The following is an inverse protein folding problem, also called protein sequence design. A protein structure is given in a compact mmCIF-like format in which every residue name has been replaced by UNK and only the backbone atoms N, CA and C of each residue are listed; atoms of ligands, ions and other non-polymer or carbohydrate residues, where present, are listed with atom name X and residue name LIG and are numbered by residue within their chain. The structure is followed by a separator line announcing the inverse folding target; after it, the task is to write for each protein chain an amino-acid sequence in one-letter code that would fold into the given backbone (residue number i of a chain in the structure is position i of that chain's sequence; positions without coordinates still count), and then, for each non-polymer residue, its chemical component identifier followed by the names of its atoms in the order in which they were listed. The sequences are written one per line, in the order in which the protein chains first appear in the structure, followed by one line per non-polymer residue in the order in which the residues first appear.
data_IF_211585440582
#
_entry.id   IF_211585440582
#
_cell.length_a   1.000
_cell.length_b   1.000
_cell.length_c   1.000
_cell.angle_alpha   90.00
_cell.angle_beta   90.00
_cell.angle_gamma   90.00
#
_symmetry.space_group_name_H-M   'P 1'
#
loop_
_entity.id
_entity.type
_entity.pdbx_description
1 polymer ?
#
# COMPACT_ATOMS: atom_id res chain seq x y z
N UNK A 1 12.41 28.37 10.22
CA UNK A 1 13.22 28.80 9.52
C UNK A 1 13.67 29.88 9.86
N UNK A 2 14.93 30.72 9.63
CA UNK A 2 15.53 32.02 9.79
C UNK A 2 16.20 32.28 8.13
N UNK A 3 15.58 33.73 8.05
CA UNK A 3 15.90 34.45 6.60
C UNK A 3 17.25 33.94 6.45
N UNK A 4 18.45 34.13 7.55
CA UNK A 4 19.61 33.96 7.13
C UNK A 4 20.32 32.58 6.54
N UNK A 5 19.17 31.40 7.17
CA UNK A 5 19.13 29.91 6.69
C UNK A 5 19.48 29.79 4.75
N UNK A 6 17.34 30.20 4.94
CA UNK A 6 17.25 30.11 3.73
C UNK A 6 18.14 31.16 2.54
N UNK A 7 18.79 31.83 2.92
CA UNK A 7 20.08 32.76 1.92
C UNK A 7 20.99 32.11 2.05
N UNK A 8 21.35 31.70 2.55
CA UNK A 8 22.62 30.88 2.80
C UNK A 8 22.34 29.26 2.08
N UNK A 9 21.07 28.99 1.69
CA UNK A 9 21.08 27.46 0.83
C UNK A 9 21.02 27.98 -0.41
N UNK A 10 20.67 29.32 -0.53
CA UNK A 10 20.31 29.83 -1.78
C UNK A 10 21.76 30.12 -2.84
N UNK A 11 22.68 30.66 -1.49
CA UNK A 11 23.85 31.03 -1.81
C UNK A 11 24.61 29.81 -2.25
N UNK A 12 25.13 29.04 -1.56
CA UNK A 12 25.28 27.32 -1.74
C UNK A 12 24.92 26.51 -3.13
N UNK A 13 23.73 26.73 -3.28
CA UNK A 13 22.99 26.06 -4.46
C UNK A 13 23.37 26.79 -5.97
N UNK A 14 23.43 28.42 -5.61
CA UNK A 14 24.28 28.68 -6.88
C UNK A 14 25.82 28.48 -7.06
N UNK A 15 26.30 28.41 -6.34
CA UNK A 15 27.72 28.25 -6.23
C UNK A 15 27.81 26.65 -6.47
N UNK A 16 26.59 25.62 -7.04
CA UNK A 16 27.21 24.00 -7.34
C UNK A 16 27.60 23.59 -5.97
N UNK A 17 27.77 24.06 -4.83
CA UNK A 17 27.99 23.40 -3.22
C UNK A 17 26.79 22.73 -2.48
N UNK A 18 26.92 21.37 -1.82
CA UNK A 18 25.95 20.81 -1.01
C UNK A 18 25.28 21.74 0.18
N UNK A 19 23.80 22.01 0.06
CA UNK A 19 23.33 22.60 1.76
C UNK A 19 24.16 22.44 2.63
N UNK A 20 24.77 23.57 2.80
CA UNK A 20 25.37 23.32 4.51
C UNK A 20 24.72 22.83 5.46
N UNK A 21 23.40 23.27 5.62
CA UNK A 21 22.48 22.86 6.94
C UNK A 21 22.31 21.11 6.19
N UNK A 22 22.42 20.39 5.00
CA UNK A 22 21.94 18.83 4.93
C UNK A 22 22.70 18.44 5.87
N UNK A 23 22.31 17.74 6.95
CA UNK A 23 22.43 17.21 8.26
C UNK A 23 22.29 15.75 7.56
N UNK A 24 23.61 14.82 7.16
CA UNK A 24 24.28 13.44 6.63
C UNK A 24 23.65 12.72 7.76
N UNK A 25 22.18 11.77 7.41
CA UNK A 25 22.11 11.03 7.99
C UNK A 25 22.70 9.81 8.06
N UNK A 26 22.44 8.27 8.97
CA UNK A 26 22.44 7.29 8.77
C UNK A 26 21.61 6.49 8.01
N UNK A 27 22.27 4.97 7.29
CA UNK A 27 21.12 4.35 6.64
C UNK A 27 20.01 3.96 7.57
N UNK A 28 18.68 3.81 6.98
CA UNK A 28 17.83 3.55 7.80
C UNK A 28 17.52 1.73 8.34
N UNK A 29 18.60 1.45 8.90
CA UNK A 29 18.72 0.18 8.94
C UNK A 29 18.46 -0.06 10.25
N UNK A 30 17.45 -0.91 10.89
CA UNK A 30 16.48 -1.09 12.13
C UNK A 30 17.01 -2.52 12.62
N UNK A 31 17.78 -2.60 12.47
CA UNK A 31 18.55 -3.72 12.52
C UNK A 31 19.98 -3.89 13.34
N UNK A 32 20.31 -2.17 13.32
CA UNK A 32 21.48 -2.01 13.93
C UNK A 32 21.14 -0.73 15.01
N UNK A 33 22.20 -0.49 15.84
CA UNK A 33 21.78 0.18 16.87
C UNK A 33 21.78 1.93 16.13
N UNK A 34 20.99 2.94 16.16
CA UNK A 34 21.38 3.93 15.63
C UNK A 34 22.51 4.91 16.49
N UNK A 35 23.77 5.07 15.91
CA UNK A 35 24.72 5.77 16.29
C UNK A 35 25.01 7.13 15.90
N UNK A 36 23.93 7.73 15.41
CA UNK A 36 23.77 9.21 15.08
C UNK A 36 22.82 9.70 15.23
N UNK A 37 22.34 11.05 15.32
CA UNK A 37 20.80 11.64 15.62
C UNK A 37 19.91 11.96 14.72
N UNK A 38 20.64 11.38 13.14
CA UNK A 38 19.79 11.61 12.30
C UNK A 38 20.08 10.36 11.20
N UNK A 39 18.66 10.11 10.73
CA UNK A 39 18.27 8.57 9.69
C UNK A 39 17.84 9.46 8.76
N UNK A 40 18.17 9.00 7.84
CA UNK A 40 17.70 8.75 5.86
C UNK A 40 16.27 8.14 5.48
N UNK A 41 15.24 8.86 6.02
CA UNK A 41 13.89 8.14 5.73
C UNK A 41 13.82 7.45 4.35
N UNK A 42 14.47 8.29 3.38
CA UNK A 42 14.43 7.89 2.11
C UNK A 42 15.75 8.07 1.38
N UNK A 43 16.58 7.71 0.15
CA UNK A 43 17.64 8.19 0.27
C UNK A 43 17.46 7.33 -1.70
N UNK A 44 18.19 8.26 -2.52
CA UNK A 44 18.03 8.39 -4.21
C UNK A 44 17.06 7.59 -4.44
N UNK A 45 15.97 7.81 -4.19
CA UNK A 45 14.57 7.57 -4.63
C UNK A 45 14.04 8.21 -6.16
N UNK A 46 14.22 7.39 -7.30
CA UNK A 46 14.17 7.76 -8.47
C UNK A 46 13.41 7.12 -9.08
N UNK A 47 11.99 7.51 -10.02
CA UNK A 47 11.18 6.27 -10.54
C UNK A 47 10.40 7.47 -11.63
N UNK A 48 10.06 7.18 -12.31
CA UNK A 48 9.18 7.59 -13.69
C UNK A 48 7.92 6.80 -13.60
N UNK A 49 6.69 7.38 -13.95
CA UNK A 49 5.35 6.91 -14.06
C UNK A 49 4.52 7.34 -15.22
N UNK A 50 4.29 6.54 -16.14
CA UNK A 50 3.44 7.16 -17.33
C UNK A 50 2.19 7.68 -16.76
N UNK A 51 1.75 8.26 -17.71
CA UNK A 51 0.19 8.66 -17.90
C UNK A 51 -0.66 7.26 -17.59
N UNK A 52 -1.96 7.38 -16.88
CA UNK A 52 -2.81 6.21 -16.56
C UNK A 52 -2.14 4.90 -16.48
N UNK A 53 -0.45 4.64 -16.06
CA UNK A 53 -0.43 3.67 -15.27
C UNK A 53 -0.38 3.37 -13.83
N UNK A 54 -0.51 2.17 -12.93
CA UNK A 54 -0.77 2.09 -12.21
C UNK A 54 0.50 0.99 -11.49
N UNK A 55 1.24 2.04 -10.39
CA UNK A 55 2.39 1.64 -10.02
C UNK A 55 1.78 0.91 -8.64
N UNK A 56 2.71 -0.11 -8.34
CA UNK A 56 3.03 -0.72 -7.18
C UNK A 56 4.11 -0.31 -6.30
N UNK A 57 3.97 -0.05 -5.13
CA UNK A 57 5.29 0.54 -4.23
C UNK A 57 5.05 -0.86 -3.10
N UNK A 58 6.11 -1.60 -2.92
CA UNK A 58 5.97 -2.34 -2.03
C UNK A 58 7.17 -2.40 -1.21
N UNK A 59 6.95 -2.99 0.37
CA UNK A 59 8.36 -2.75 1.20
C UNK A 59 8.20 -3.24 2.50
N UNK A 60 8.73 -3.59 3.00
CA UNK A 60 8.42 -4.36 4.82
C UNK A 60 8.14 -2.88 5.42
N UNK A 61 7.53 -3.28 6.72
CA UNK A 61 7.28 -2.00 7.83
C UNK A 61 8.53 -1.27 7.69
N UNK A 62 8.37 -0.01 7.91
CA UNK A 62 9.82 1.35 7.86
C UNK A 62 10.50 1.62 6.68
N UNK A 63 10.04 0.38 5.50
CA UNK A 63 10.98 0.57 4.00
C UNK A 63 10.79 2.00 3.67
N UNK A 64 9.84 3.13 4.23
CA UNK A 64 10.34 4.70 4.02
C UNK A 64 8.26 4.53 3.28
N UNK A 65 7.73 3.83 2.83
CA UNK A 65 6.52 4.00 1.98
C UNK A 65 5.75 5.07 2.27
N UNK A 66 5.22 5.44 3.88
CA UNK A 66 4.49 6.40 3.95
C UNK A 66 4.89 7.33 3.79
N UNK A 67 6.45 7.88 4.04
CA UNK A 67 7.28 9.03 3.94
C UNK A 67 7.42 9.16 2.39
N UNK A 68 7.39 8.06 1.57
CA UNK A 68 7.42 8.38 0.22
C UNK A 68 5.75 9.39 -0.09
N UNK A 69 4.79 8.71 0.05
CA UNK A 69 3.56 9.16 -0.16
C UNK A 69 3.19 10.63 0.44
N UNK A 70 4.06 10.60 1.47
CA UNK A 70 3.44 12.17 2.23
C UNK A 70 4.09 12.86 0.92
N UNK A 71 5.05 12.91 0.99
CA UNK A 71 6.30 13.65 -0.06
C UNK A 71 5.50 13.74 -1.49
N UNK A 72 5.06 12.57 -1.93
CA UNK A 72 4.35 12.52 -3.19
C UNK A 72 3.02 13.14 -3.16
N UNK A 73 2.16 13.17 -1.91
CA UNK A 73 0.64 14.38 -1.65
C UNK A 73 1.52 15.51 -1.23
N UNK A 74 2.31 15.94 -1.32
CA UNK A 74 3.63 17.51 -0.96
C UNK A 74 2.97 17.85 0.43
N UNK A 75 2.66 16.53 1.68
CA UNK A 75 2.40 16.87 2.95
C UNK A 75 3.92 17.18 3.63
N UNK A 76 4.47 16.73 2.70
CA UNK A 76 6.17 16.68 3.45
C UNK A 76 6.91 17.13 1.97
N UNK A 77 7.98 18.45 2.45
CA UNK A 77 8.97 18.67 1.27
C UNK A 77 10.05 17.57 1.07
N UNK A 78 10.82 17.29 0.49
CA UNK A 78 11.44 16.32 0.25
C UNK A 78 13.22 17.55 0.41
N UNK A 79 13.63 16.76 1.52
CA UNK A 79 15.06 17.37 1.57
C UNK A 79 16.25 17.93 0.70
N UNK A 80 16.49 17.20 -0.53
CA UNK A 80 16.89 17.24 -1.23
C UNK A 80 16.37 16.56 -2.52
N UNK A 81 16.49 16.47 -3.80
CA UNK A 81 15.60 16.49 -5.09
C UNK A 81 15.09 16.87 -5.39
N UNK A 82 13.78 16.78 -6.22
CA UNK A 82 12.86 17.48 -6.84
C UNK A 82 11.72 16.36 -7.03
N UNK A 83 10.13 17.04 -7.06
CA UNK A 83 8.83 15.74 -7.69
C UNK A 83 8.28 16.78 -8.53
N UNK A 84 8.51 16.44 -10.13
CA UNK A 84 7.48 16.91 -11.08
C UNK A 84 6.24 15.51 -11.40
N UNK A 85 5.19 16.56 -11.26
CA UNK A 85 3.72 15.52 -11.70
C UNK A 85 2.98 16.66 -12.82
N UNK A 86 2.27 16.42 -13.49
CA UNK A 86 1.19 16.93 -14.23
C UNK A 86 -0.10 16.81 -13.74
N UNK A 87 -1.30 17.44 -13.39
CA UNK A 87 -2.18 17.13 -12.75
C UNK A 87 -2.34 17.14 -11.66
N UNK A 88 -3.70 17.41 -10.78
CA UNK A 88 -3.70 17.13 -9.56
C UNK A 88 -3.50 15.42 -8.62
N UNK A 89 -2.97 16.05 -7.60
CA UNK A 89 -2.64 15.09 -7.07
C UNK A 89 -3.94 14.39 -5.55
N UNK A 90 -4.39 13.52 -5.87
CA UNK A 90 -5.25 13.31 -4.48
C UNK A 90 -4.64 12.29 -3.89
N UNK A 91 -4.87 11.86 -2.37
CA UNK A 91 -4.06 11.06 -1.77
C UNK A 91 -5.29 10.77 -0.84
N UNK A 92 -5.27 9.40 -0.96
CA UNK A 92 -5.99 8.78 0.76
C UNK A 92 -5.30 8.60 1.51
N UNK A 93 -4.44 8.89 2.42
CA UNK A 93 -3.51 8.88 3.24
C UNK A 93 -4.42 9.18 4.33
N UNK A 94 -5.15 10.47 4.22
CA UNK A 94 -5.94 10.33 5.50
C UNK A 94 -7.51 10.18 5.79
N UNK A 95 -8.04 9.30 5.02
CA UNK A 95 -9.45 8.95 4.77
C UNK A 95 -10.16 9.22 6.15
N UNK A 96 -11.03 9.89 6.39
CA UNK A 96 -11.93 10.01 7.44
C UNK A 96 -11.20 10.60 8.18
N UNK A 97 -9.86 11.26 8.11
CA UNK A 97 -9.33 12.44 8.79
C UNK A 97 -10.26 14.17 8.42
N UNK A 98 -9.87 14.61 9.14
CA UNK A 98 -10.90 16.24 9.17
C UNK A 98 -12.04 16.37 8.97
N UNK A 99 -12.81 15.16 9.58
CA UNK A 99 -14.53 15.04 9.55
C UNK A 99 -14.94 16.42 10.71
N UNK A 100 -15.74 17.22 10.82
CA UNK A 100 -16.16 18.03 11.58
C UNK A 100 -17.35 17.08 12.35
N UNK A 101 -16.93 17.01 13.40
CA UNK A 101 -18.28 16.02 14.73
C UNK A 101 -19.66 16.34 14.82
N UNK A 102 -19.36 17.64 15.05
CA UNK A 102 -21.19 18.32 14.94
C UNK A 102 -21.29 18.50 13.62
N UNK A 103 -21.16 18.45 12.20
CA UNK A 103 -21.81 18.69 10.65
C UNK A 103 -22.18 17.29 10.84
N UNK A 104 -23.68 17.17 9.87
CA UNK A 104 -23.92 16.22 9.31
C UNK A 104 -22.81 15.47 8.40
N UNK A 105 -23.69 14.41 8.03
CA UNK A 105 -22.46 13.73 7.31
C UNK A 105 -22.36 14.07 5.67
N UNK A 106 -23.56 14.76 5.49
CA UNK A 106 -24.08 15.79 3.93
C UNK A 106 -22.85 17.31 3.97
N UNK A 107 -23.09 17.62 5.33
CA UNK A 107 -22.03 18.84 5.25
C UNK A 107 -20.88 18.48 5.26
N UNK A 108 -19.96 17.35 5.79
CA UNK A 108 -19.25 16.80 5.77
C UNK A 108 -18.34 16.18 4.38
N UNK A 109 -19.67 15.77 3.52
CA UNK A 109 -19.12 15.28 2.18
C UNK A 109 -18.76 16.66 1.70
N UNK A 110 -19.37 18.11 2.17
CA UNK A 110 -19.03 18.99 1.26
C UNK A 110 -17.55 19.69 1.80
N UNK A 111 -17.79 19.39 2.85
CA UNK A 111 -16.67 19.91 3.30
C UNK A 111 -15.09 19.43 3.18
N UNK A 112 -15.27 18.14 3.11
CA UNK A 112 -13.98 17.08 2.84
C UNK A 112 -13.80 16.96 1.15
N UNK A 113 -14.47 16.92 0.51
CA UNK A 113 -14.62 16.96 -0.51
C UNK A 113 -13.79 18.30 -1.35
N UNK A 114 -14.39 19.71 -0.60
CA UNK A 114 -13.38 20.77 -1.00
C UNK A 114 -12.00 20.84 -0.70
N UNK A 115 -11.58 20.20 0.71
CA UNK A 115 -10.87 20.19 1.06
C UNK A 115 -9.66 18.90 -0.18
N UNK A 116 -10.32 17.90 -0.61
CA UNK A 116 -9.35 17.05 -1.48
C UNK A 116 -9.49 18.00 -3.08
N UNK A 117 -10.24 18.93 -2.91
CA UNK A 117 -10.59 19.92 -4.33
C UNK A 117 -11.20 19.75 -5.16
N UNK A 118 -12.17 19.20 -4.92
CA UNK A 118 -13.47 19.13 -5.94
C UNK A 118 -14.63 19.98 -5.38
N UNK A 119 -14.99 21.02 -6.72
CA UNK A 119 -15.85 22.12 -6.27
C UNK A 119 -17.09 21.33 -5.84
N UNK A 120 -18.00 22.37 -5.47
CA UNK A 120 -19.05 22.22 -4.88
C UNK A 120 -20.30 21.40 -6.02
N UNK A 121 -19.82 21.94 -7.21
CA UNK A 121 -20.60 21.82 -8.36
C UNK A 121 -20.65 20.08 -8.86
N UNK A 122 -18.95 19.26 -8.83
CA UNK A 122 -18.81 18.42 -8.53
C UNK A 122 -19.18 17.68 -7.62
N UNK A 123 -19.41 17.74 -6.20
CA UNK A 123 -19.82 17.22 -5.01
C UNK A 123 -21.12 17.66 -5.12
N UNK A 124 -22.18 17.97 -5.61
CA UNK A 124 -23.57 18.19 -5.56
C UNK A 124 -24.09 16.91 -6.43
N UNK A 125 -23.17 16.75 -8.01
CA UNK A 125 -23.82 15.79 -8.72
C UNK A 125 -23.33 14.35 -8.26
N UNK A 126 -22.09 14.35 -7.62
CA UNK A 126 -21.76 12.96 -7.27
C UNK A 126 -22.32 12.58 -5.98
N UNK A 127 -23.34 13.37 -4.94
CA UNK A 127 -23.58 12.94 -3.48
C UNK A 127 -24.42 12.05 -3.35
N UNK A 128 -25.71 11.76 -4.24
CA UNK A 128 -26.17 10.77 -3.91
C UNK A 128 -25.31 9.34 -4.56
N UNK A 129 -24.58 9.14 -5.38
CA UNK A 129 -23.49 8.33 -5.72
C UNK A 129 -22.39 8.53 -3.79
N UNK A 130 -21.94 8.93 -3.77
CA UNK A 130 -20.67 9.04 -2.54
C UNK A 130 -21.94 8.06 -1.55
N UNK A 131 -22.56 9.08 -1.14
CA UNK A 131 -23.76 7.94 0.09
C UNK A 131 -24.00 6.74 -0.53
N UNK A 132 -24.79 6.35 -1.21
CA UNK A 132 -24.72 5.16 -1.94
C UNK A 132 -23.55 3.96 -1.57
N UNK A 133 -22.79 4.59 -2.39
CA UNK A 133 -21.35 4.03 -1.78
C UNK A 133 -21.29 3.83 -0.62
N UNK A 134 -21.42 4.57 0.45
CA UNK A 134 -20.86 4.23 1.83
C UNK A 134 -22.28 3.88 2.80
N UNK A 135 -23.68 3.73 1.79
CA UNK A 135 -24.05 2.84 2.86
C UNK A 135 -24.85 4.11 3.74
N UNK A 136 -24.45 5.12 4.10
CA UNK A 136 -25.07 5.74 5.00
C UNK A 136 -26.62 6.71 4.78
N UNK A 137 -27.61 6.52 4.16
CA UNK A 137 -28.46 7.20 3.22
C UNK A 137 -29.36 7.59 4.35
N UNK A 138 -29.78 7.00 5.25
CA UNK A 138 -30.41 6.84 6.60
C UNK A 138 -29.86 8.19 7.55
N UNK A 139 -28.83 7.78 7.34
CA UNK A 139 -28.06 8.75 8.82
C UNK A 139 -27.20 10.14 7.75
N UNK A 140 -27.38 10.39 6.66
CA UNK A 140 -26.75 11.61 6.12
C UNK A 140 -27.09 12.66 6.71
N UNK A 141 -27.96 12.78 7.24
CA UNK A 141 -28.39 14.09 7.75
C UNK A 141 -28.26 14.37 9.06
N UNK A 142 -27.73 13.34 9.89
CA UNK A 142 -27.28 13.26 11.27
C UNK A 142 -25.86 13.16 11.55
N UNK A 143 -25.51 14.62 12.78
CA UNK A 143 -24.09 14.06 12.89
C UNK A 143 -23.14 13.60 12.68
N UNK A 144 -21.99 12.90 12.46
CA UNK A 144 -20.91 12.21 12.34
C UNK A 144 -20.71 12.22 13.40
N UNK A 145 -20.44 12.61 14.98
CA UNK A 145 -20.67 11.85 16.15
C UNK A 145 -21.49 11.16 16.91
N UNK A 146 -22.13 10.59 15.52
CA UNK A 146 -23.17 9.76 16.19
C UNK A 146 -23.23 8.31 15.21
N UNK A 147 -21.83 8.38 13.93
CA UNK A 147 -22.00 7.68 13.55
C UNK A 147 -20.79 6.11 13.93
N UNK A 148 -21.26 5.28 13.90
CA UNK A 148 -19.90 4.15 14.35
C UNK A 148 -18.69 4.70 13.56
N UNK A 149 -17.47 3.71 13.85
CA UNK A 149 -16.01 4.02 13.54
C UNK A 149 -15.99 3.66 11.88
N UNK A 150 -16.98 3.04 11.63
CA UNK A 150 -17.02 2.25 10.54
C UNK A 150 -17.91 3.22 9.21
N UNK A 151 -18.99 3.59 9.98
CA UNK A 151 -19.19 4.54 8.57
C UNK A 151 -18.62 5.72 8.55
N UNK A 152 -17.96 6.44 9.56
CA UNK A 152 -17.14 7.27 9.56
C UNK A 152 -16.43 7.15 8.35
N UNK A 153 -15.63 6.03 8.04
CA UNK A 153 -14.48 5.13 7.42
C UNK A 153 -14.83 5.28 6.29
N UNK A 154 -16.18 4.50 5.81
CA UNK A 154 -17.06 4.20 4.89
C UNK A 154 -17.46 5.52 3.89
N UNK A 155 -17.53 6.57 4.67
CA UNK A 155 -17.97 8.03 4.58
C UNK A 155 -17.05 8.94 3.74
N UNK A 156 -15.87 8.45 4.63
CA UNK A 156 -14.35 9.27 3.83
C UNK A 156 -13.41 8.54 2.68
N UNK A 157 -14.01 7.11 2.74
CA UNK A 157 -13.75 6.27 1.90
C UNK A 157 -13.92 7.00 0.21
N UNK A 158 -15.77 6.67 0.41
CA UNK A 158 -16.37 7.09 -0.39
C UNK A 158 -16.56 8.57 -1.17
N UNK A 159 -16.26 9.16 -0.43
CA UNK A 159 -15.40 10.62 -0.44
C UNK A 159 -14.57 10.92 -1.39
N UNK A 160 -13.82 10.11 -1.27
CA UNK A 160 -11.73 9.70 -2.24
C UNK A 160 -11.98 9.01 -2.86
N UNK A 161 -12.89 7.70 -2.94
CA UNK A 161 -13.17 6.98 -4.36
C UNK A 161 -14.13 7.92 -5.60
N UNK A 162 -14.96 8.68 -5.01
CA UNK A 162 -15.24 9.34 -5.89
C UNK A 162 -14.73 11.02 -6.50
N UNK A 163 -13.39 11.15 -6.06
CA UNK A 163 -12.87 12.33 -6.50
C UNK A 163 -11.96 12.23 -8.11
N UNK A 164 -11.88 12.45 -8.74
CA UNK A 164 -11.21 12.57 -10.20
C UNK A 164 -9.81 13.33 -10.38
N UNK A 165 -9.15 12.95 -9.44
CA UNK A 165 -7.63 13.94 -9.98
C UNK A 165 -6.73 12.95 -11.08
N UNK A 166 -6.09 13.20 -11.59
CA UNK A 166 -5.26 12.94 -12.89
C UNK A 166 -4.25 11.66 -12.36
N UNK A 167 -3.91 12.24 -10.78
CA UNK A 167 -2.98 11.08 -9.97
C UNK A 167 -3.37 10.85 -8.38
N UNK A 168 -3.69 9.71 -8.33
CA UNK A 168 -4.18 9.13 -6.93
C UNK A 168 -3.47 8.70 -6.28
N UNK A 169 -3.22 8.86 -5.37
CA UNK A 169 -2.21 8.32 -4.03
C UNK A 169 -3.01 7.30 -3.28
N UNK A 170 -3.26 6.08 -2.90
CA UNK A 170 -3.80 5.08 -2.46
C UNK A 170 -3.01 4.78 -0.94
N UNK A 171 -2.94 4.77 0.06
CA UNK A 171 -1.97 4.11 0.98
C UNK A 171 -3.04 2.68 1.32
N UNK A 172 -2.49 1.90 2.24
CA UNK A 172 -2.98 0.24 2.50
C UNK A 172 -4.45 0.31 2.97
N UNK A 173 -5.41 1.53 3.07
CA UNK A 173 -6.48 2.17 3.61
C UNK A 173 -7.73 1.24 3.18
N UNK A 174 -7.01 0.07 2.04
CA UNK A 174 -8.43 -0.54 1.02
C UNK A 174 -8.88 -1.78 2.17
N UNK A 175 -7.86 -2.49 3.55
CA UNK A 175 -8.51 -3.04 4.38
C UNK A 175 -9.48 -2.27 5.23
N UNK A 176 -9.97 -1.26 4.81
CA UNK A 176 -10.80 -0.89 5.94
C UNK A 176 -12.27 -1.20 5.80
N UNK A 177 -13.42 -1.30 7.28
CA UNK A 177 -14.55 -1.61 7.06
C UNK A 177 -14.92 -2.93 6.80
N UNK A 178 -15.88 -3.39 6.29
CA UNK A 178 -16.32 -5.64 6.24
C UNK A 178 -15.77 -5.66 5.03
N UNK A 179 -15.40 -7.11 4.62
CA UNK A 179 -15.71 -7.71 3.53
C UNK A 179 -16.53 -7.30 2.21
N UNK A 180 -17.47 -6.80 2.28
CA UNK A 180 -18.46 -6.55 1.62
C UNK A 180 -17.65 -5.51 1.21
N UNK A 181 -17.61 -4.38 1.89
CA UNK A 181 -17.07 -2.92 1.67
C UNK A 181 -15.73 -2.95 0.73
N UNK A 182 -15.32 -3.66 1.05
CA UNK A 182 -13.94 -4.08 0.50
C UNK A 182 -13.77 -4.48 -0.79
N UNK A 183 -14.88 -5.41 -0.90
CA UNK A 183 -14.77 -6.01 -2.40
C UNK A 183 -14.84 -4.79 -3.12
N UNK A 184 -16.35 -3.74 -2.80
CA UNK A 184 -17.11 -2.31 -3.57
C UNK A 184 -15.50 -1.65 -3.59
N UNK A 185 -14.74 -1.33 -2.51
CA UNK A 185 -13.95 -0.66 -2.92
C UNK A 185 -13.04 -0.90 -3.58
N UNK A 186 -12.12 -2.23 -3.98
CA UNK A 186 -11.73 -2.36 -4.54
C UNK A 186 -11.69 -2.30 -5.99
N UNK A 187 -13.50 -3.08 -6.43
CA UNK A 187 -13.69 -2.88 -7.59
C UNK A 187 -13.77 -1.36 -8.30
N UNK A 188 -14.35 -0.13 -7.19
CA UNK A 188 -14.25 0.95 -7.65
C UNK A 188 -12.76 1.63 -7.95
N UNK A 189 -11.75 1.04 -7.72
CA UNK A 189 -10.17 1.53 -7.59
C UNK A 189 -9.75 1.04 -8.84
N UNK A 190 -10.20 -0.67 -9.44
CA UNK A 190 -10.20 -1.55 -10.75
C UNK A 190 -10.60 -0.21 -11.94
N UNK A 191 -12.25 0.08 -11.18
CA UNK A 191 -12.55 0.80 -12.51
C UNK A 191 -11.87 2.20 -12.94
N UNK A 192 -11.66 2.60 -11.77
CA UNK A 192 -10.79 4.28 -11.92
C UNK A 192 -9.02 4.07 -12.67
N UNK A 193 -8.61 2.70 -12.40
CA UNK A 193 -7.29 2.62 -12.84
C UNK A 193 -7.50 2.17 -14.68
N UNK A 194 -8.68 1.60 -14.60
CA UNK A 194 -8.32 0.62 -16.01
C UNK A 194 -9.23 1.56 -16.87
N UNK A 195 -10.29 2.10 -16.44
CA UNK A 195 -11.55 3.15 -17.55
C UNK A 195 -11.70 4.39 -17.63
N UNK A 196 -11.06 4.75 -16.95
CA UNK A 196 -10.42 6.64 -17.01
C UNK A 196 -9.07 6.43 -17.21
N UNK A 197 -7.69 6.08 -17.43
CA UNK A 197 -6.57 6.30 -17.67
C UNK A 197 -6.17 6.97 -16.59
N UNK A 198 -6.36 6.87 -15.73
CA UNK A 198 -5.71 7.76 -14.72
C UNK A 198 -4.45 7.30 -14.18
N UNK A 199 -3.45 7.97 -13.35
CA UNK A 199 -2.27 7.18 -12.83
C UNK A 199 -2.58 7.22 -11.23
N UNK A 200 -2.54 5.72 -10.89
CA UNK A 200 -2.34 5.49 -9.68
C UNK A 200 -1.13 4.88 -8.95
N UNK A 201 -0.59 5.45 -8.02
CA UNK A 201 0.19 4.83 -6.73
C UNK A 201 -0.16 4.36 -5.80
N UNK A 202 -0.50 2.85 -5.31
CA UNK A 202 -0.64 2.12 -4.71
C UNK A 202 0.36 1.28 -4.06
N UNK A 203 -0.02 1.55 -2.44
CA UNK A 203 0.61 0.47 -1.47
C UNK A 203 -0.18 -0.20 -0.85
N UNK A 204 0.36 -1.41 -0.82
CA UNK A 204 -0.58 -2.44 -0.11
C UNK A 204 0.63 -3.45 0.33
N UNK A 205 0.16 -3.92 1.57
CA UNK A 205 0.81 -5.29 2.04
C UNK A 205 0.47 -6.72 1.60
N UNK A 206 -0.91 -6.84 0.75
CA UNK A 206 -1.88 -7.47 0.25
C UNK A 206 -1.39 -7.62 -1.50
N UNK A 207 -0.37 -8.49 -1.30
CA UNK A 207 0.32 -8.72 -2.45
C UNK A 207 -1.01 -9.41 -3.90
N UNK A 208 -1.94 -9.59 -3.36
CA UNK A 208 -3.02 -10.24 -4.48
C UNK A 208 -3.66 -9.01 -5.11
N UNK A 209 -4.08 -7.77 -4.20
CA UNK A 209 -4.29 -6.85 -4.65
C UNK A 209 -3.57 -6.06 -5.73
N UNK A 210 -2.20 -5.85 -5.14
CA UNK A 210 -0.67 -5.05 -5.56
C UNK A 210 -0.89 -6.16 -7.13
N UNK A 211 -1.26 -7.18 -7.30
CA UNK A 211 -1.01 -8.05 -8.49
C UNK A 211 -2.55 -8.11 -9.41
N UNK A 212 -3.15 -7.31 -8.90
CA UNK A 212 -4.88 -7.31 -9.55
C UNK A 212 -4.98 -5.94 -10.65
N UNK A 213 -4.06 -5.10 -9.57
CA UNK A 213 -4.31 -3.48 -9.76
C UNK A 213 -3.46 -2.98 -10.97
N UNK A 214 -1.90 -3.43 -10.22
CA UNK A 214 -0.81 -2.74 -10.70
C UNK A 214 0.04 -3.70 -11.81
N UNK A 215 0.47 -2.55 -12.48
CA UNK A 215 1.04 -2.99 -14.26
C UNK A 215 2.32 -2.69 -13.73
N UNK A 216 3.16 -2.00 -12.87
CA UNK A 216 4.53 -1.92 -12.57
C UNK A 216 4.41 -1.70 -10.79
N UNK A 217 5.51 -2.47 -10.36
CA UNK A 217 6.02 -2.18 -8.90
C UNK A 217 7.43 -1.98 -8.82
N UNK A 218 7.73 -1.26 -7.91
CA UNK A 218 8.81 -0.74 -6.87
C UNK A 218 8.68 -1.09 -5.70
N UNK A 219 10.10 -2.06 -5.38
CA UNK A 219 10.32 -2.73 -4.12
C UNK A 219 11.18 -1.49 -3.14
N UNK A 220 10.51 -1.15 -1.85
CA UNK A 220 11.40 -0.32 -1.32
C UNK A 220 12.15 -1.12 0.15
N UNK A 221 13.35 -0.52 0.33
CA UNK A 221 13.96 -1.36 1.37
C UNK A 221 14.97 -0.61 2.31
N UNK A 222 14.75 0.22 3.44
CA UNK A 222 15.61 0.68 3.92
C UNK A 222 16.04 2.39 3.35
N UNK A 223 15.20 2.58 2.48
CA UNK A 223 14.52 3.78 2.34
C UNK A 223 15.08 4.13 0.97
N UNK A 224 15.70 3.09 0.57
CA UNK A 224 15.71 2.77 -1.32
C UNK A 224 15.08 2.12 -1.87
N UNK A 225 15.59 2.35 -3.23
CA UNK A 225 14.65 1.83 -4.41
C UNK A 225 15.10 0.72 -4.77
N UNK A 226 15.31 -0.52 -4.23
CA UNK A 226 15.69 -2.05 -4.86
C UNK A 226 15.73 -2.60 -6.00
N UNK A 227 14.50 -2.55 -6.72
CA UNK A 227 13.88 -3.31 -7.29
C UNK A 227 12.37 -1.98 -8.39
N UNK A 228 12.68 -2.23 -9.42
CA UNK A 228 11.72 -1.56 -10.49
C UNK A 228 11.50 -2.49 -11.61
N UNK A 229 10.32 -2.67 -12.01
CA UNK A 229 10.15 -3.33 -13.00
C UNK A 229 8.50 -3.93 -13.42
N UNK A 230 8.24 -4.83 -13.51
CA UNK A 230 6.70 -5.57 -14.21
C UNK A 230 6.13 -5.98 -12.67
N UNK A 231 5.18 -5.43 -12.47
CA UNK A 231 4.27 -5.86 -11.33
C UNK A 231 4.82 -7.24 -10.24
N UNK A 232 4.96 -8.33 -11.50
CA UNK A 232 5.27 -9.44 -11.28
C UNK A 232 6.44 -9.80 -10.73
N UNK A 233 7.03 -9.66 -11.58
CA UNK A 233 8.73 -9.49 -10.77
C UNK A 233 8.86 -8.84 -9.65
N UNK A 234 8.61 -7.43 -9.20
CA UNK A 234 8.70 -6.92 -8.26
C UNK A 234 8.12 -7.44 -7.02
N UNK A 235 6.83 -8.49 -7.01
CA UNK A 235 6.37 -9.08 -6.07
C UNK A 235 7.23 -10.46 -6.05
N UNK A 236 7.50 -11.20 -6.78
CA UNK A 236 8.68 -12.04 -6.95
C UNK A 236 9.77 -11.67 -6.15
N UNK A 237 10.34 -10.96 -6.56
CA UNK A 237 11.91 -10.12 -5.71
C UNK A 237 11.54 -9.89 -4.38
N UNK A 238 9.94 -8.80 -4.25
CA UNK A 238 9.95 -9.27 -2.91
C UNK A 238 9.45 -10.75 -1.51
N UNK A 239 9.31 -10.95 -2.47
CA UNK A 239 8.34 -12.64 -1.71
C UNK A 239 10.09 -13.61 -1.47
N UNK A 240 10.68 -13.50 -2.74
CA UNK A 240 12.54 -14.10 -2.31
C UNK A 240 13.23 -13.61 -1.64
N UNK A 241 13.21 -12.25 -1.14
CA UNK A 241 13.57 -11.33 0.30
C UNK A 241 12.95 -11.41 0.82
N UNK A 242 11.64 -11.57 1.33
CA UNK A 242 10.64 -11.73 2.53
C UNK A 242 10.97 -13.89 2.89
N UNK A 243 11.29 -14.50 1.53
CA UNK A 243 11.98 -15.50 1.37
C UNK A 243 13.44 -15.78 1.57
N UNK A 244 13.72 -15.41 2.65
CA UNK A 244 14.15 -16.57 3.51
C UNK A 244 12.98 -17.52 3.71
N UNK A 245 12.98 -17.96 1.89
CA UNK A 245 12.30 -19.10 2.40
C UNK A 245 13.23 -20.11 3.54
N UNK A 246 12.23 -19.77 4.47
CA UNK A 246 12.24 -20.77 5.46
C UNK A 246 12.25 -22.02 4.32
N UNK A 247 13.15 -22.68 3.54
CA UNK A 247 13.37 -23.82 3.18
C UNK A 247 12.91 -24.68 4.60
N UNK A 248 11.84 -24.51 5.00
CA UNK A 248 10.86 -25.64 5.53
C UNK A 248 11.32 -26.90 5.06
N UNK A 249 12.42 -27.40 4.73
CA UNK A 249 12.58 -28.45 4.13
C UNK A 249 11.43 -29.48 4.27
N UNK A 250 10.65 -29.89 3.43
CA UNK A 250 9.91 -30.67 3.19
C UNK A 250 9.74 -31.56 4.27
N UNK A 251 11.18 -32.22 4.36
CA UNK A 251 11.95 -33.25 5.48
C UNK A 251 11.60 -32.81 6.94
N UNK A 252 11.35 -31.84 6.95
CA UNK A 252 10.97 -31.15 8.66
C UNK A 252 9.68 -31.43 9.07
N UNK A 253 8.78 -32.33 7.93
CA UNK A 253 6.98 -32.89 8.34
C UNK A 253 6.91 -34.07 8.09
N UNK A 254 7.75 -34.43 7.32
CA UNK A 254 8.18 -35.90 6.88
C UNK A 254 8.81 -36.55 7.97
N UNK A 255 8.24 -37.46 8.84
CA UNK A 255 8.01 -38.15 10.31
C UNK A 255 7.10 -37.22 11.44
N UNK A 256 6.74 -35.84 11.04
CA UNK A 256 5.80 -35.32 11.84
C UNK A 256 4.70 -35.82 12.07
N UNK A 257 4.63 -36.27 13.46
CA UNK A 257 2.90 -36.63 14.49
C UNK A 257 2.46 -35.43 15.21
N UNK A 258 1.11 -35.75 14.92
CA UNK A 258 0.31 -34.54 16.16
C UNK A 258 -1.29 -35.45 16.37
N UNK A 259 -0.99 -36.28 17.68
CA UNK A 259 -2.11 -37.46 17.81
C UNK A 259 -2.60 -38.16 17.40
N UNK A 260 -3.06 -37.83 16.15
CA UNK A 260 -3.75 -39.28 15.24
C UNK A 260 -3.16 -39.31 13.55
N UNK A 261 -2.57 -37.93 13.33
CA UNK A 261 -2.11 -38.04 11.74
C UNK A 261 -0.27 -37.96 11.69
N UNK A 262 -0.19 -38.48 11.09
CA UNK A 262 1.43 -38.90 10.40
C UNK A 262 1.60 -38.70 8.67
N UNK A 263 2.77 -37.91 8.74
CA UNK A 263 2.96 -37.38 7.41
C UNK A 263 4.32 -38.34 7.08
N UNK A 264 4.01 -39.53 6.07
CA UNK A 264 5.08 -40.25 5.82
C UNK A 264 5.93 -39.84 4.29
N UNK A 265 5.18 -39.12 3.32
CA UNK A 265 6.10 -38.79 2.77
C UNK A 265 5.41 -37.81 1.52
N UNK A 266 6.07 -37.26 1.03
CA UNK A 266 5.28 -35.70 0.01
C UNK A 266 6.53 -35.94 -1.12
N UNK A 267 5.78 -35.93 -2.11
CA UNK A 267 6.31 -36.52 -3.83
C UNK A 267 5.43 -35.19 -4.24
N UNK A 268 6.64 -34.57 -5.20
CA UNK A 268 6.41 -33.51 -6.15
C UNK A 268 6.70 -34.28 -7.78
N UNK A 269 5.58 -34.29 -8.60
CA UNK A 269 5.49 -35.19 -9.85
C UNK A 269 6.31 -36.22 -10.04
N UNK A 270 5.65 -37.17 -8.56
CA UNK A 270 5.61 -38.73 -8.45
C UNK A 270 7.04 -39.05 -7.81
N UNK A 271 7.74 -38.28 -7.49
CA UNK A 271 9.71 -38.37 -6.98
C UNK A 271 9.37 -37.85 -5.71
N UNK A 272 9.92 -38.59 -4.43
CA UNK A 272 10.04 -38.06 -3.22
C UNK A 272 11.16 -37.16 -3.15
N UNK A 273 11.21 -35.98 -2.70
CA UNK A 273 12.17 -35.53 -2.37
C UNK A 273 11.84 -34.27 -1.28
N UNK A 274 13.16 -33.55 -1.15
CA UNK A 274 12.97 -32.08 -0.06
C UNK A 274 13.16 -31.08 -1.16
N UNK A 275 13.67 -31.26 -2.35
CA UNK A 275 13.37 -30.05 -3.02
C UNK A 275 13.01 -30.43 -4.71
N UNK A 276 12.28 -29.33 -5.62
CA UNK A 276 11.52 -30.12 -6.73
C UNK A 276 11.66 -29.01 -7.39
N UNK A 277 12.51 -28.59 -8.60
CA UNK A 277 12.02 -27.67 -9.57
C UNK A 277 10.83 -28.05 -10.62
N UNK A 278 9.57 -26.97 -10.47
CA UNK A 278 8.80 -27.20 -11.12
C UNK A 278 8.84 -26.20 -12.39
N UNK A 279 8.66 -26.63 -13.28
CA UNK A 279 8.69 -26.70 -15.11
C UNK A 279 7.44 -26.25 -15.57
N UNK A 280 7.50 -25.39 -16.60
CA UNK A 280 6.08 -25.30 -16.81
C UNK A 280 5.18 -26.27 -17.66
N UNK A 281 4.09 -26.99 -17.10
CA UNK A 281 3.16 -28.35 -17.36
C UNK A 281 2.36 -28.49 -16.61
N UNK A 282 1.19 -29.53 -16.65
CA UNK A 282 1.04 -30.11 -15.55
C UNK A 282 1.66 -30.98 -14.16
N UNK A 283 1.58 -29.89 -13.45
CA UNK A 283 2.52 -30.35 -11.72
C UNK A 283 1.57 -31.17 -11.51
N UNK A 284 1.69 -31.94 -10.81
CA UNK A 284 0.78 -32.51 -9.26
C UNK A 284 1.98 -32.84 -8.29
N UNK A 285 1.21 -32.21 -6.80
CA UNK A 285 2.01 -32.42 -5.56
C UNK A 285 0.97 -33.74 -5.00
N UNK A 286 1.77 -34.98 -4.41
CA UNK A 286 0.81 -35.73 -3.82
C UNK A 286 1.64 -35.86 -2.28
N UNK A 287 0.74 -36.15 -1.10
CA UNK A 287 1.11 -36.12 -0.06
C UNK A 287 0.23 -37.29 0.62
N UNK A 288 0.98 -38.01 1.26
CA UNK A 288 0.81 -39.40 1.80
C UNK A 288 0.81 -38.86 3.20
N UNK A 289 -0.65 -39.14 4.01
CA UNK A 289 -1.09 -39.00 5.41
C UNK A 289 -1.33 -40.39 5.60
N UNK A 290 -0.89 -40.47 7.18
CA UNK A 290 -1.38 -42.18 7.57
C UNK A 290 -2.30 -41.67 8.80
N UNK A 291 -3.48 -41.79 8.66
CA UNK A 291 -4.37 -41.58 10.08
C UNK A 291 -4.07 -42.95 11.23
N UNK A 292 -3.60 -42.42 12.05
CA UNK A 292 -3.79 -43.86 13.13
C UNK A 292 -5.81 -44.10 13.65
N UNK A 293 -6.07 -44.65 12.93
CA UNK A 293 -7.54 -44.88 13.63
C UNK A 293 -7.63 -45.60 14.62
N UNK A 294 -7.37 -45.55 16.02
CA UNK A 294 -7.99 -46.25 17.20
C UNK A 294 -9.05 -47.06 16.95
N UNK A 295 -8.78 -48.50 15.93
CA UNK A 295 -9.65 -49.43 16.29
C UNK A 295 -10.13 -49.91 17.39
N UNK A 296 -10.50 -49.49 18.10
CA UNK A 296 -11.21 -49.98 19.70
C UNK A 296 -12.59 -50.92 19.36
N UNK A 297 -12.04 -52.47 18.73
CA UNK A 297 -12.57 -53.41 18.90
C UNK A 297 -13.37 -53.54 20.31
N UNK A 298 -14.60 -53.75 20.53
CA UNK A 298 -15.44 -54.03 21.02
C UNK A 298 -15.85 -55.76 20.91
#
# INVERSE_FOLDING_TARGET
GTLSRDLNRWWARIRGKEDPYLRIGEENDRSKKATGDFVWALKDINFHVEEGEVLGIIGKNGAGKSTLLKILSRVTSPTAGCIRARGRIASLLEVGTGFHPEMTGRENIYMNGSIMGMTKAEITRKLDEIVAFAGVEKYIDTPVKRYSSGMTVRLGFAIAAHLEPEILVVDEVLAVGDAEFQKKAIGKMQDVSKGEGRTVLFVSHNMAAVRSLCTKGICLENGTAVYQGTVHSAIDYYLKEKGTVRKSKIIDYVGWTKNTLHIDCIEINGTECASSTIHGGQNFLTVKIRSEEHTSEL
#
